data_IF_141684107505
#
_entry.id   IF_141684107505
#
_cell.length_a   1.000
_cell.length_b   1.000
_cell.length_c   1.000
_cell.angle_alpha   90.00
_cell.angle_beta   90.00
_cell.angle_gamma   90.00
#
_symmetry.space_group_name_H-M   'P 1'
#
loop_
_entity.id
_entity.type
_entity.pdbx_description
1 polymer ?
#
# COMPACT_ATOMS: atom_id res chain seq x y z
N UNK A 1 -18.61 -16.58 9.77
CA UNK A 1 -17.21 -16.41 9.18
C UNK A 1 -16.48 -17.33 8.33
N UNK A 2 -15.88 -16.47 7.62
CA UNK A 2 -15.20 -17.77 6.24
C UNK A 2 -13.73 -18.14 7.10
N UNK A 3 -13.12 -19.36 6.54
CA UNK A 3 -11.83 -19.89 6.94
C UNK A 3 -10.92 -19.43 6.02
N UNK A 4 -10.04 -19.41 6.56
CA UNK A 4 -8.94 -18.53 6.00
C UNK A 4 -8.20 -19.33 4.54
N UNK A 5 -8.79 -20.74 4.30
CA UNK A 5 -9.06 -21.20 2.95
C UNK A 5 -9.82 -20.79 2.25
N UNK A 6 -11.19 -20.35 2.75
CA UNK A 6 -12.20 -19.50 1.59
C UNK A 6 -11.88 -18.29 1.08
N UNK A 7 -11.03 -17.51 2.33
CA UNK A 7 -10.24 -16.13 1.80
C UNK A 7 -9.36 -16.35 0.98
N UNK A 8 -8.64 -17.31 1.40
CA UNK A 8 -7.61 -17.57 -0.15
C UNK A 8 -7.81 -17.64 -1.34
N UNK A 9 -8.95 -18.64 -1.32
CA UNK A 9 -9.57 -18.89 -2.48
C UNK A 9 -10.32 -17.61 -3.57
N UNK A 10 -10.83 -16.88 -2.62
CA UNK A 10 -11.78 -15.38 -2.86
C UNK A 10 -10.66 -14.86 -3.22
N UNK A 11 -9.37 -14.70 -3.11
CA UNK A 11 -8.86 -13.56 -3.09
C UNK A 11 -7.70 -14.52 -4.61
N UNK A 12 -7.41 -15.49 -4.35
CA UNK A 12 -7.21 -16.00 -5.76
C UNK A 12 -7.52 -15.90 -6.89
N UNK A 13 -9.16 -16.04 -7.15
CA UNK A 13 -10.04 -15.34 -8.07
C UNK A 13 -10.01 -13.78 -8.95
N UNK A 14 -8.93 -13.45 -7.86
CA UNK A 14 -8.75 -11.98 -8.30
C UNK A 14 -7.13 -11.59 -8.57
N UNK A 15 -6.07 -12.56 -8.49
CA UNK A 15 -4.71 -12.64 -8.55
C UNK A 15 -4.13 -13.65 -8.45
N UNK A 16 -3.14 -14.28 -9.55
CA UNK A 16 -2.10 -15.26 -9.40
C UNK A 16 -1.15 -15.19 -8.45
N UNK A 17 -0.96 -14.01 -8.19
CA UNK A 17 0.60 -13.52 -6.83
C UNK A 17 -0.10 -14.35 -5.53
N UNK A 18 0.49 -15.04 -5.24
CA UNK A 18 0.55 -15.89 -3.90
C UNK A 18 1.36 -15.39 -2.75
N UNK A 19 1.36 -15.18 -1.74
CA UNK A 19 2.05 -14.56 -0.32
C UNK A 19 2.31 -16.32 -0.38
N UNK A 20 4.06 -16.45 0.18
CA UNK A 20 4.54 -17.53 1.15
C UNK A 20 3.76 -17.96 1.88
N UNK A 21 3.79 -19.09 2.54
CA UNK A 21 3.36 -19.74 3.34
C UNK A 21 3.43 -19.74 4.93
N UNK A 22 4.74 -18.68 5.28
CA UNK A 22 4.74 -18.02 5.91
C UNK A 22 4.00 -16.56 6.14
N UNK A 23 3.99 -16.05 5.49
CA UNK A 23 3.38 -14.97 5.12
C UNK A 23 2.00 -15.18 4.92
N UNK A 24 1.13 -16.59 4.59
CA UNK A 24 0.11 -16.46 4.94
C UNK A 24 -0.61 -16.96 6.34
N UNK A 25 0.44 -17.68 7.13
CA UNK A 25 0.37 -17.50 8.59
C UNK A 25 0.46 -16.48 9.18
N UNK A 26 1.32 -15.40 8.47
CA UNK A 26 1.40 -13.80 9.58
C UNK A 26 1.51 -12.94 8.06
N UNK A 27 0.37 -12.46 7.68
CA UNK A 27 0.63 -11.61 6.65
C UNK A 27 1.02 -9.95 7.23
N UNK A 28 1.03 -9.71 8.04
CA UNK A 28 2.00 -9.16 8.86
C UNK A 28 3.58 -8.48 8.71
N UNK A 29 3.75 -9.67 8.20
CA UNK A 29 5.86 -9.85 7.39
C UNK A 29 5.32 -8.99 6.36
N UNK A 30 4.80 -9.18 5.47
CA UNK A 30 4.46 -8.46 3.80
C UNK A 30 4.29 -7.00 4.23
N UNK A 31 3.64 -6.47 5.57
CA UNK A 31 3.94 -5.05 5.88
C UNK A 31 4.89 -4.50 6.53
N UNK A 32 5.56 -5.50 7.34
CA UNK A 32 6.65 -5.41 7.29
C UNK A 32 7.83 -5.31 6.88
N UNK A 33 7.76 -5.57 5.61
CA UNK A 33 8.97 -6.35 4.88
C UNK A 33 9.04 -5.38 3.62
N UNK A 34 7.54 -4.57 3.55
CA UNK A 34 7.33 -3.67 2.53
C UNK A 34 7.89 -2.08 3.21
N UNK A 35 7.27 -1.37 4.84
CA UNK A 35 8.30 -0.66 5.11
C UNK A 35 9.42 -1.05 6.06
N UNK A 36 10.10 -1.96 5.44
CA UNK A 36 11.58 -1.48 6.07
C UNK A 36 12.62 -1.13 4.79
N UNK A 37 12.00 -0.74 3.65
CA UNK A 37 12.98 -0.82 2.50
C UNK A 37 12.74 0.29 1.99
N UNK A 38 11.52 1.18 2.54
CA UNK A 38 11.30 2.50 2.06
C UNK A 38 10.71 3.25 3.12
N UNK A 39 10.10 4.23 3.40
CA UNK A 39 9.60 5.47 4.35
C UNK A 39 8.13 5.71 3.72
N UNK A 40 7.23 5.87 4.33
CA UNK A 40 5.72 6.20 4.12
C UNK A 40 6.10 7.65 2.93
N UNK A 41 6.87 8.36 3.08
CA UNK A 41 6.54 9.37 2.42
C UNK A 41 7.47 9.05 1.33
N UNK A 42 8.46 7.89 1.10
CA UNK A 42 9.19 7.66 -0.29
C UNK A 42 8.17 6.92 -1.55
N UNK A 43 7.20 5.72 -0.12
CA UNK A 43 6.44 4.98 -1.45
C UNK A 43 5.37 6.03 -1.62
N UNK A 44 4.84 6.86 -1.11
CA UNK A 44 4.03 8.26 -1.88
C UNK A 44 4.12 8.93 -2.92
N UNK A 45 5.51 9.33 -2.76
CA UNK A 45 6.33 9.93 -4.19
C UNK A 45 6.61 8.54 -5.27
N UNK A 46 6.73 7.51 -5.12
CA UNK A 46 6.89 6.82 -6.00
C UNK A 46 5.00 6.31 -6.63
N UNK A 47 3.82 6.20 -6.04
CA UNK A 47 2.55 6.63 -6.30
C UNK A 47 2.15 7.99 -7.05
N UNK A 48 3.24 9.21 -6.72
CA UNK A 48 2.83 10.36 -7.58
C UNK A 48 3.58 10.50 -8.77
N UNK A 49 5.07 9.64 -8.58
CA UNK A 49 5.52 9.46 -10.17
C UNK A 49 4.72 8.95 -10.97
N UNK A 50 4.20 7.62 -10.31
CA UNK A 50 3.46 6.15 -11.48
C UNK A 50 2.13 7.26 -12.10
N UNK A 51 1.39 7.61 -11.41
CA UNK A 51 0.13 8.58 -11.73
C UNK A 51 0.67 9.29 -12.30
N UNK A 52 1.31 10.10 -12.65
CA UNK A 52 1.87 11.26 -13.25
C UNK A 52 2.20 10.25 -14.69
N UNK A 53 3.13 9.60 -15.12
CA UNK A 53 3.81 8.51 -15.89
C UNK A 53 2.02 8.15 -16.78
N UNK A 54 1.41 7.19 -15.82
CA UNK A 54 0.19 6.95 -16.39
C UNK A 54 -0.51 7.85 -17.28
N UNK A 55 -1.02 8.99 -16.34
CA UNK A 55 -1.62 10.08 -16.58
C UNK A 55 -1.28 11.23 -18.15
N UNK A 56 0.02 10.90 -18.54
CA UNK A 56 0.40 12.06 -19.46
C UNK A 56 0.92 10.63 -20.53
N UNK A 57 -0.02 11.27 -21.74
CA UNK A 57 0.71 10.40 -23.06
C UNK A 57 2.04 10.11 -23.29
N UNK A 58 2.79 11.30 -23.06
CA UNK A 58 3.89 11.22 -24.07
C UNK A 58 4.99 11.22 -22.14
N UNK A 59 4.55 10.73 -21.56
CA UNK A 59 5.65 10.39 -20.39
C UNK A 59 5.38 9.14 -19.92
N UNK A 60 6.69 8.56 -19.65
CA UNK A 60 7.02 6.96 -19.18
C UNK A 60 7.79 6.98 -18.05
N UNK A 61 6.99 6.11 -17.62
CA UNK A 61 7.74 6.12 -16.15
C UNK A 61 9.06 5.93 -16.33
N UNK A 62 10.17 6.79 -15.69
CA UNK A 62 11.27 6.52 -15.62
C UNK A 62 12.21 5.11 -15.55
N UNK A 63 11.93 5.10 -14.97
CA UNK A 63 12.54 3.18 -14.33
C UNK A 63 11.79 2.52 -14.66
N UNK A 64 11.43 1.73 -15.60
CA UNK A 64 10.38 0.45 -16.03
C UNK A 64 10.28 -0.59 -15.03
N UNK A 65 11.55 -1.10 -15.06
CA UNK A 65 11.65 -2.21 -14.12
C UNK A 65 11.06 -2.15 -12.83
N UNK A 66 11.64 -0.71 -12.39
CA UNK A 66 11.37 -0.24 -10.97
C UNK A 66 9.29 -0.25 -10.72
N UNK A 67 8.82 -0.17 -11.61
CA UNK A 67 7.67 0.49 -11.61
C UNK A 67 6.74 -1.64 -11.68
N UNK A 68 7.31 -2.00 -12.43
CA UNK A 68 6.76 -3.45 -12.88
C UNK A 68 7.19 -3.95 -11.19
N UNK A 69 8.49 -3.96 -10.70
CA UNK A 69 8.50 -4.50 -9.34
C UNK A 69 7.93 -3.82 -8.04
N UNK A 70 7.50 -2.48 -8.00
CA UNK A 70 7.02 -1.50 -7.69
C UNK A 70 5.04 -1.99 -7.21
N UNK A 71 4.34 -2.63 -8.56
CA UNK A 71 3.31 -2.86 -8.57
C UNK A 71 2.95 -4.53 -8.03
N UNK A 72 4.10 -5.42 -8.33
CA UNK A 72 4.50 -6.68 -7.38
C UNK A 72 3.90 -6.26 -6.36
N UNK A 73 4.61 -5.52 -5.72
CA UNK A 73 4.53 -5.36 -3.99
C UNK A 73 3.54 -4.37 -3.30
N UNK A 74 2.51 -3.59 -4.63
CA UNK A 74 1.34 -3.50 -3.85
C UNK A 74 0.18 -4.47 -4.25
N UNK A 75 0.40 -5.29 -5.33
CA UNK A 75 -0.08 -6.21 -5.28
C UNK A 75 -0.11 -7.49 -4.00
N UNK A 76 0.70 -7.77 -3.46
CA UNK A 76 1.04 -8.38 -2.26
C UNK A 76 0.89 -7.64 -0.89
N UNK A 77 0.95 -6.22 -1.28
CA UNK A 77 0.36 -5.15 -0.06
C UNK A 77 -1.22 -5.79 0.10
N UNK A 78 -1.70 -5.44 -0.69
CA UNK A 78 -3.27 -5.73 -0.98
C UNK A 78 -3.74 -7.06 -0.61
N UNK A 79 -3.16 -8.28 -1.03
CA UNK A 79 -3.44 -9.43 0.21
C UNK A 79 -3.07 -9.58 0.87
N UNK A 80 -2.09 -9.69 1.70
CA UNK A 80 -1.84 -9.08 3.26
C UNK A 80 -2.90 -8.43 3.99
N UNK A 81 -3.02 -6.78 3.66
CA UNK A 81 -4.08 -6.10 4.07
C UNK A 81 -5.24 -7.05 4.19
N UNK A 82 -5.90 -7.57 2.84
CA UNK A 82 -7.34 -7.89 3.02
C UNK A 82 -7.82 -8.96 4.00
N UNK A 83 -6.21 -9.98 4.09
CA UNK A 83 -6.15 -11.48 5.08
C UNK A 83 -6.30 -10.59 6.50
N UNK A 84 -5.36 -9.71 6.67
CA UNK A 84 -5.37 -8.95 8.06
C UNK A 84 -7.17 -8.40 7.79
N UNK A 85 -7.37 -7.70 7.55
CA UNK A 85 -8.89 -7.40 7.41
C UNK A 85 -10.04 -8.26 7.97
N UNK A 86 -10.03 -9.11 6.83
CA UNK A 86 -11.12 -9.98 6.85
C UNK A 86 -10.99 -11.43 7.64
N UNK A 87 -9.47 -11.54 8.47
CA UNK A 87 -9.30 -12.80 9.10
C UNK A 87 -9.76 -12.42 10.46
N UNK A 88 -9.74 -11.73 10.95
CA UNK A 88 -9.94 -11.04 12.72
C UNK A 88 -8.51 -11.44 13.16
N UNK A 89 -7.05 -11.45 12.02
CA UNK A 89 -5.75 -11.79 12.82
C UNK A 89 -5.15 -10.75 13.53
N UNK A 90 -5.09 -11.28 14.76
CA UNK A 90 -4.51 -10.14 16.00
C UNK A 90 -3.19 -10.09 15.21
N UNK A 91 -2.47 -9.19 15.82
CA UNK A 91 -0.99 -8.70 15.40
C UNK A 91 -0.06 -9.47 16.26
N UNK A 92 0.37 -10.92 16.08
CA UNK A 92 1.02 -11.91 17.00
C UNK A 92 2.29 -11.31 16.79
N UNK A 93 3.13 -10.36 17.06
CA UNK A 93 4.52 -9.98 17.64
C UNK A 93 5.10 -11.22 18.37
N UNK A 94 5.68 -12.05 17.85
CA UNK A 94 6.68 -13.12 18.70
C UNK A 94 7.85 -11.81 19.40
N UNK A 95 7.51 -11.88 20.22
CA UNK A 95 9.08 -11.25 20.96
C UNK A 95 10.49 -11.86 20.41
N UNK A 96 10.35 -12.71 19.99
CA UNK A 96 11.41 -12.76 18.70
C UNK A 96 12.10 -12.31 17.57
N UNK A 97 10.89 -11.31 17.23
CA UNK A 97 10.89 -10.96 15.65
C UNK A 97 11.15 -9.37 16.16
N UNK A 98 10.73 -9.08 17.62
CA UNK A 98 11.08 -7.25 18.03
C UNK A 98 12.53 -7.09 17.73
N UNK A 99 12.82 -6.17 16.02
CA UNK A 99 13.28 -5.11 16.56
C UNK A 99 14.83 -5.16 17.08
N UNK A 100 15.70 -5.37 15.97
CA UNK A 100 16.49 -4.20 15.47
C UNK A 100 16.24 -3.98 14.06
N UNK A 101 15.97 -4.44 13.39
CA UNK A 101 15.96 -3.74 11.33
C UNK A 101 15.27 -2.81 11.02
N UNK A 102 13.84 -2.90 11.73
CA UNK A 102 12.75 -1.59 11.20
C UNK A 102 13.09 -0.32 11.90
N UNK A 103 13.76 -0.18 12.92
CA UNK A 103 13.96 0.88 13.63
C UNK A 103 15.45 1.98 12.92
N UNK A 104 16.63 1.38 12.98
CA UNK A 104 17.65 2.15 12.12
C UNK A 104 17.19 2.80 11.06
N UNK A 105 15.98 2.18 9.88
CA UNK A 105 15.89 2.71 8.79
C UNK A 105 15.11 3.72 8.71
N UNK A 106 14.12 3.90 9.73
CA UNK A 106 13.58 4.80 9.86
C UNK A 106 13.83 6.44 10.66
N UNK A 107 14.92 6.01 11.83
CA UNK A 107 15.47 6.62 12.01
C UNK A 107 16.78 7.51 11.76
N UNK A 108 16.94 6.86 10.68
CA UNK A 108 18.35 7.32 10.08
C UNK A 108 17.95 7.88 8.73
N UNK A 109 16.79 7.58 7.97
CA UNK A 109 15.71 7.93 6.80
C UNK A 109 15.67 9.62 7.12
N UNK A 110 15.11 9.50 8.37
CA UNK A 110 14.39 10.93 8.99
C UNK A 110 15.71 11.58 9.41
N UNK A 111 16.98 11.06 9.59
CA UNK A 111 18.06 11.80 9.84
C UNK A 111 19.20 12.51 8.78
N UNK A 112 18.83 11.87 7.64
CA UNK A 112 19.64 11.55 6.78
C UNK A 112 19.48 12.88 5.85
N UNK A 113 18.24 13.82 5.53
CA UNK A 113 18.43 14.71 4.72
C UNK A 113 17.74 15.69 4.81
N UNK A 114 18.18 17.44 5.02
CA UNK A 114 18.06 18.45 5.52
C UNK A 114 18.08 19.17 4.23
N UNK A 115 17.31 18.55 3.22
CA UNK A 115 16.55 19.32 2.08
C UNK A 115 14.99 19.18 1.52
N UNK A 116 14.45 18.45 2.52
CA UNK A 116 12.98 17.53 1.89
C UNK A 116 12.18 17.83 3.08
N UNK A 117 11.66 19.44 3.05
CA UNK A 117 10.64 19.84 3.65
C UNK A 117 9.51 18.93 3.20
N UNK A 118 9.17 18.76 1.59
CA UNK A 118 7.80 17.57 1.22
C UNK A 118 8.86 16.40 1.71
N UNK A 119 9.32 16.08 2.50
CA UNK A 119 9.19 14.66 2.49
C UNK A 119 8.63 14.35 4.18
N UNK A 120 8.73 15.26 5.11
CA UNK A 120 8.21 15.50 6.22
C UNK A 120 6.67 15.65 5.79
N UNK A 121 6.59 16.20 5.07
CA UNK A 121 4.73 16.11 4.47
C UNK A 121 4.26 14.83 4.26
N UNK A 122 4.74 14.37 3.30
CA UNK A 122 4.36 13.01 2.80
C UNK A 122 4.64 12.30 4.47
N UNK A 123 5.51 11.79 5.48
CA UNK A 123 5.94 11.22 6.20
C UNK A 123 4.60 11.00 6.63
N UNK A 124 3.95 12.42 7.07
CA UNK A 124 2.77 12.44 7.87
C UNK A 124 1.78 11.63 7.38
N UNK A 125 0.72 10.60 8.45
CA UNK A 125 -0.33 10.61 8.08
C UNK A 125 -1.35 11.28 7.96
N UNK A 126 -2.02 11.64 6.95
CA UNK A 126 -2.88 12.74 6.49
C UNK A 126 -4.02 12.50 5.62
N UNK A 127 -4.17 11.51 5.10
CA UNK A 127 -4.94 11.05 3.62
C UNK A 127 -5.99 10.14 4.24
N UNK A 128 -5.98 9.42 4.95
CA UNK A 128 -7.12 8.68 6.09
C UNK A 128 -7.75 10.08 6.93
N UNK A 129 -8.92 9.88 6.79
CA UNK A 129 -9.96 10.45 7.99
C UNK A 129 -9.35 10.58 9.21
N UNK A 130 -9.92 10.86 10.22
CA UNK A 130 -9.83 10.69 11.77
C UNK A 130 -10.00 9.44 12.20
N UNK A 131 -11.14 9.21 11.74
CA UNK A 131 -11.57 7.47 11.60
C UNK A 131 -11.13 6.31 11.74
N UNK A 132 -10.78 6.71 10.33
CA UNK A 132 -9.76 5.78 10.09
C UNK A 132 -9.05 5.67 10.08
N UNK A 133 -7.89 6.82 10.87
CA UNK A 133 -7.00 6.72 11.64
C UNK A 133 -6.89 6.19 12.98
N UNK A 134 -8.27 6.45 13.54
CA UNK A 134 -7.92 5.80 14.72
C UNK A 134 -8.50 3.96 14.48
N UNK A 135 -8.83 3.58 13.09
CA UNK A 135 -9.11 2.24 13.45
C UNK A 135 -9.15 2.04 11.76
N UNK A 136 -7.73 1.58 11.36
CA UNK A 136 -7.33 1.32 10.22
C UNK A 136 -7.55 0.31 9.42
N UNK A 137 -7.81 -1.06 10.52
CA UNK A 137 -8.36 -2.11 10.42
C UNK A 137 -9.75 -2.34 9.39
N UNK A 138 -10.40 -1.26 10.58
CA UNK A 138 -11.92 -1.17 9.72
C UNK A 138 -12.02 -0.21 8.60
N UNK A 139 -11.08 0.49 8.61
CA UNK A 139 -10.76 1.02 7.32
C UNK A 139 -10.73 0.10 6.31
N UNK A 140 -9.48 -0.73 6.36
CA UNK A 140 -8.93 -1.18 5.55
C UNK A 140 -10.34 -2.87 5.37
N UNK A 141 -11.17 -3.36 5.87
CA UNK A 141 -11.82 -4.38 6.21
C UNK A 141 -12.97 -3.36 5.11
N UNK A 142 -13.54 -1.92 5.22
CA UNK A 142 -14.40 -1.08 4.41
C UNK A 142 -13.71 -1.57 3.22
N UNK A 143 -12.57 -0.95 2.51
CA UNK A 143 -11.99 -0.42 1.03
C UNK A 143 -11.97 -2.01 0.46
N UNK A 144 -11.12 -2.85 1.76
CA UNK A 144 -10.80 -4.18 0.81
C UNK A 144 -12.11 -5.16 0.90
N UNK A 145 -12.74 -4.74 0.18
CA UNK A 145 -14.21 -5.89 -0.14
C UNK A 145 -13.88 -6.60 -1.88
N UNK A 146 -14.35 -7.76 -2.14
CA UNK A 146 -13.62 -8.10 -3.08
C UNK A 146 -14.17 -7.87 -4.53
N UNK A 147 -15.16 -6.71 -4.37
CA UNK A 147 -15.02 -6.09 -5.87
C UNK A 147 -14.44 -5.38 -5.62
N UNK A 148 -14.59 -4.25 -4.81
CA UNK A 148 -13.44 -3.06 -4.76
C UNK A 148 -11.95 -3.55 -4.82
N UNK A 149 -11.37 -4.49 -4.19
CA UNK A 149 -10.71 -5.11 -4.52
C UNK A 149 -9.66 -5.82 -6.65
N UNK A 150 -11.26 -6.07 -6.57
CA UNK A 150 -10.85 -5.71 -8.09
C UNK A 150 -10.76 -5.21 -9.13
N UNK A 151 -11.40 -3.54 -8.94
CA UNK A 151 -11.36 -2.48 -9.09
C UNK A 151 -9.89 -2.00 -9.14
N UNK A 152 -9.77 -1.87 -7.92
CA UNK A 152 -8.37 -1.56 -7.56
C UNK A 152 -7.05 -2.24 -8.60
N UNK A 153 -7.40 -3.66 -8.79
CA UNK A 153 -6.49 -4.81 -9.45
C UNK A 153 -6.22 -4.11 -10.83
N UNK A 154 -7.53 -4.02 -11.66
CA UNK A 154 -7.89 -3.68 -12.87
C UNK A 154 -7.35 -2.30 -12.88
N UNK A 155 -7.53 -1.13 -12.08
CA UNK A 155 -6.77 0.39 -12.22
C UNK A 155 -5.54 -0.09 -12.27
N UNK A 156 -5.01 -0.76 -11.17
CA UNK A 156 -3.33 -0.65 -10.90
C UNK A 156 -2.45 -1.12 -12.15
N UNK A 157 -3.17 -2.49 -12.59
CA UNK A 157 -2.72 -3.49 -14.48
C UNK A 157 -3.12 -1.46 -15.43
N UNK A 158 -4.09 -1.35 -15.54
CA UNK A 158 -4.00 -0.24 -16.43
C UNK A 158 -3.11 0.51 -16.27
N UNK A 159 -2.69 1.45 -14.92
CA UNK A 159 -1.33 2.34 -14.49
C UNK A 159 -0.18 1.72 -14.95
N UNK A 160 -0.02 0.35 -14.54
CA UNK A 160 1.33 0.03 -15.09
C UNK A 160 1.12 -0.45 -16.89
N UNK A 161 0.34 -0.90 -17.66
CA UNK A 161 0.27 -0.09 -18.97
C UNK A 161 0.47 0.71 -19.47
N UNK A 162 -0.20 1.97 -19.14
CA UNK A 162 0.03 3.21 -19.57
C UNK A 162 1.36 3.93 -18.99
N UNK A 163 1.97 3.37 -17.41
CA UNK A 163 2.76 3.97 -17.05
C UNK A 163 4.07 3.29 -17.49
N UNK A 164 3.92 2.71 -18.67
CA UNK A 164 4.92 1.81 -19.73
C UNK A 164 5.38 2.44 -20.84
N UNK A 165 4.25 2.68 -21.15
CA UNK A 165 4.30 2.44 -23.27
C UNK A 165 4.01 4.46 -23.43
N UNK A 166 4.40 4.87 -23.98
CA UNK A 166 4.29 6.16 -24.57
C UNK A 166 3.06 6.01 -25.98
N UNK A 167 1.58 6.83 -25.61
CA UNK A 167 0.60 6.75 -26.44
C UNK A 167 -0.69 6.13 -25.92
N UNK A 168 -0.52 5.64 -24.78
CA UNK A 168 -2.11 5.64 -24.29
C UNK A 168 -1.85 6.30 -22.47
N UNK A 169 -2.67 6.90 -22.40
CA UNK A 169 -2.92 7.66 -20.84
C UNK A 169 -4.64 7.13 -19.99
N UNK A 170 -4.82 7.56 -19.06
CA UNK A 170 -5.83 7.20 -18.21
C UNK A 170 -7.00 8.23 -18.79
N UNK A 171 -6.64 9.48 -19.05
CA UNK A 171 -7.31 10.11 -20.02
C UNK A 171 -8.24 9.41 -20.81
N UNK A 172 -7.60 8.76 -21.70
CA UNK A 172 -8.49 7.98 -22.93
C UNK A 172 -9.53 6.91 -22.02
N UNK A 173 -9.18 6.33 -21.43
CA UNK A 173 -9.63 5.43 -20.05
C UNK A 173 -11.33 6.38 -19.13
N UNK A 174 -12.26 5.25 -18.71
CA UNK A 174 -12.89 5.63 -18.13
C UNK A 174 -12.25 6.51 -16.60
N UNK A 175 -13.15 7.96 -16.12
CA UNK A 175 -12.37 8.53 -15.46
C UNK A 175 -12.39 7.59 -13.61
N UNK A 176 -13.03 6.62 -13.56
CA UNK A 176 -12.70 5.84 -12.61
C UNK A 176 -11.44 5.05 -11.68
N UNK A 177 -11.04 5.10 -12.85
CA UNK A 177 -9.15 4.70 -12.04
C UNK A 177 -8.32 6.00 -12.23
N UNK A 178 -8.67 6.85 -12.37
CA UNK A 178 -7.74 8.26 -12.09
C UNK A 178 -7.45 8.45 -10.73
N UNK A 179 -8.32 9.78 -10.34
CA UNK A 179 -7.88 10.28 -9.26
C UNK A 179 -8.09 9.61 -8.05
N UNK A 180 -9.36 8.87 -8.33
CA UNK A 180 -10.08 8.03 -7.38
C UNK A 180 -9.35 6.65 -7.16
N UNK A 181 -8.86 6.09 -8.02
CA UNK A 181 -7.69 4.75 -7.52
C UNK A 181 -6.59 5.62 -6.88
N UNK A 182 -5.82 6.56 -7.32
CA UNK A 182 -4.77 7.35 -6.78
C UNK A 182 -4.85 8.09 -5.47
N UNK A 183 -6.32 8.33 -5.15
CA UNK A 183 -6.23 8.70 -3.44
C UNK A 183 -6.68 7.40 -2.52
N UNK A 184 -6.95 6.27 -3.47
CA UNK A 184 -7.52 4.75 -2.09
C UNK A 184 -5.96 4.13 -1.98
N UNK A 185 -5.02 4.64 -2.94
CA UNK A 185 -3.84 3.99 -2.93
C UNK A 185 -2.92 4.66 -1.58
N UNK A 186 -2.88 5.90 -1.79
CA UNK A 186 -2.37 6.75 -0.86
C UNK A 186 -3.07 7.03 1.04
N UNK A 187 -4.28 6.68 0.95
CA UNK A 187 -5.13 5.79 2.06
C UNK A 187 -4.61 4.47 2.78
N UNK A 188 -4.83 3.44 1.45
CA UNK A 188 -4.23 2.52 2.06
C UNK A 188 -3.10 2.38 2.42
N UNK A 189 -2.37 2.97 2.15
CA UNK A 189 -0.54 2.83 2.69
C UNK A 189 -0.28 3.91 4.11
N UNK A 190 -1.01 4.50 4.02
CA UNK A 190 -1.41 5.11 5.44
C UNK A 190 -1.91 4.58 6.30
N UNK A 191 -2.77 3.53 6.24
CA UNK A 191 -3.80 2.48 6.80
C UNK A 191 -2.41 1.10 6.88
N UNK A 192 -1.42 0.81 6.30
CA UNK A 192 -1.19 -0.21 6.51
C UNK A 192 0.29 0.16 7.13
N UNK A 193 0.58 1.44 7.47
CA UNK A 193 1.73 2.10 7.77
C UNK A 193 0.91 2.22 9.40
N UNK A 194 -0.04 2.86 10.06
CA UNK A 194 -0.77 2.92 11.39
C UNK A 194 -0.71 1.55 11.85
N UNK A 195 -1.23 0.12 11.01
CA UNK A 195 -0.96 -1.16 11.88
C UNK A 195 0.40 -1.41 12.34
N UNK A 196 1.47 -1.01 11.89
CA UNK A 196 2.87 -0.84 12.36
C UNK A 196 3.28 -0.27 13.36
N UNK A 197 3.00 1.17 12.95
CA UNK A 197 3.35 2.47 13.98
C UNK A 197 1.96 2.71 14.30
N UNK A 198 0.97 2.40 15.67
CA UNK A 198 0.47 3.10 15.95
C UNK A 198 0.51 4.49 16.64
N UNK A 199 -0.03 5.61 16.09
CA UNK A 199 0.17 6.89 16.80
C UNK A 199 -0.46 7.10 18.18
N UNK A 200 0.46 6.86 19.04
CA UNK A 200 -0.29 7.42 20.56
C UNK A 200 -0.99 8.35 20.39
N UNK A 201 -2.63 8.56 20.46
CA UNK A 201 -3.39 9.12 20.92
C UNK A 201 -3.88 10.72 20.02
N UNK A 202 -4.04 11.16 18.90
CA UNK A 202 -4.56 12.06 18.87
C UNK A 202 -5.53 12.74 19.84
N UNK A 203 -4.90 12.72 21.37
CA UNK A 203 -5.94 13.04 22.17
C UNK A 203 -4.78 14.25 22.46
N UNK A 204 -5.33 15.69 22.39
CA UNK A 204 -4.29 16.71 22.92
C UNK A 204 -4.05 17.78 21.94
N UNK A 205 -5.22 18.52 20.67
CA UNK A 205 -4.60 19.95 21.06
C UNK A 205 -5.70 20.69 20.60
#
# INVERSE_FOLDING_TARGET
MKNKAQLQNDFANTCPLLLKDEQLENPYLVIMEFFSKQTLGQYRRAIDTWFQSALHEDLKHPEPESLIYFHQQIQTLLQASYLIAHGNLKLQLNQAQTTPELHPFHQLAEASDPHSRADHSYAQPYWLNLTGRENPIAFLKATLSLENLKEIRLGLQQWLEDGLITHSCLADTEAVYSFALYQQLQQLLEACHLLLFPQPNLMLS
#
